data_IF_460516823531
#
_entry.id   IF_460516823531
#
_cell.length_a   1.000
_cell.length_b   1.000
_cell.length_c   1.000
_cell.angle_alpha   90.00
_cell.angle_beta   90.00
_cell.angle_gamma   90.00
#
_symmetry.space_group_name_H-M   'P 1'
#
loop_
_entity.id
_entity.type
_entity.pdbx_description
1 polymer ?
#
# COMPACT_ATOMS: atom_id res chain seq x y z
N UNK A 1 -28.33 25.73 -62.56
CA UNK A 1 -28.29 25.34 -61.30
C UNK A 1 -27.26 25.52 -61.10
N UNK A 2 -26.44 24.94 -59.83
CA UNK A 2 -25.37 24.82 -59.71
C UNK A 2 -25.02 23.68 -58.74
N UNK A 3 -23.91 22.86 -59.20
CA UNK A 3 -23.29 21.80 -58.03
C UNK A 3 -22.93 22.61 -57.02
N UNK A 4 -23.26 22.02 -55.86
CA UNK A 4 -22.17 23.15 -54.22
C UNK A 4 -21.01 21.86 -53.87
N UNK A 5 -20.16 22.20 -54.79
CA UNK A 5 -18.44 21.04 -54.51
C UNK A 5 -18.09 21.76 -53.19
N UNK A 6 -18.44 21.63 -52.03
CA UNK A 6 -17.97 22.55 -50.94
C UNK A 6 -16.57 21.64 -50.56
N UNK A 7 -15.75 22.66 -50.06
CA UNK A 7 -14.37 22.12 -50.31
C UNK A 7 -14.08 21.58 -48.96
N UNK A 8 -13.78 20.13 -49.56
CA UNK A 8 -12.98 18.54 -48.71
C UNK A 8 -11.78 19.24 -47.68
N UNK A 9 -12.42 19.31 -46.70
CA UNK A 9 -11.43 19.63 -45.30
C UNK A 9 -10.57 18.66 -45.41
N UNK A 10 -8.83 18.96 -45.71
CA UNK A 10 -7.92 17.88 -45.07
C UNK A 10 -7.72 17.07 -44.33
N UNK A 11 -8.06 16.30 -43.03
CA UNK A 11 -7.15 15.86 -42.43
C UNK A 11 -5.82 16.26 -42.19
N UNK A 12 -5.04 16.71 -41.48
CA UNK A 12 -3.67 16.90 -41.06
C UNK A 12 -3.34 15.43 -40.94
N UNK A 13 -2.09 14.99 -41.79
CA UNK A 13 -1.54 13.64 -41.79
C UNK A 13 -1.08 13.46 -40.02
N UNK A 14 -2.18 12.34 -39.34
CA UNK A 14 -1.44 11.82 -37.99
C UNK A 14 -0.72 11.53 -37.90
N UNK A 15 0.41 12.44 -37.15
CA UNK A 15 1.99 11.82 -37.03
C UNK A 15 1.93 10.59 -36.16
N UNK A 16 2.29 9.74 -36.86
CA UNK A 16 1.94 8.48 -36.22
C UNK A 16 3.29 8.14 -35.47
N UNK A 17 3.21 8.97 -34.13
CA UNK A 17 4.10 8.55 -32.65
C UNK A 17 4.78 7.56 -32.73
N UNK A 18 5.88 6.91 -33.41
CA UNK A 18 6.59 5.79 -33.36
C UNK A 18 6.94 6.07 -31.06
N UNK A 19 6.10 5.49 -30.61
CA UNK A 19 6.45 4.92 -29.16
C UNK A 19 7.91 4.53 -29.42
N UNK A 20 8.92 5.12 -28.66
CA UNK A 20 10.37 4.67 -28.82
C UNK A 20 10.16 3.35 -27.75
N UNK A 21 11.46 2.14 -28.08
CA UNK A 21 11.02 0.72 -27.45
C UNK A 21 11.55 0.70 -25.88
N UNK A 22 10.94 1.96 -25.19
CA UNK A 22 10.79 2.08 -23.68
C UNK A 22 9.83 1.11 -23.58
N UNK A 23 10.18 -0.43 -23.11
CA UNK A 23 9.07 -1.12 -22.50
C UNK A 23 8.57 -0.55 -21.24
N UNK A 24 7.57 -0.29 -20.57
CA UNK A 24 6.98 0.17 -19.72
C UNK A 24 7.86 -0.34 -18.46
N UNK A 25 8.26 0.82 -17.75
CA UNK A 25 9.01 0.36 -16.50
C UNK A 25 7.87 -0.70 -15.48
N UNK A 26 8.68 -1.87 -15.24
CA UNK A 26 8.06 -2.76 -14.18
C UNK A 26 7.28 -1.83 -12.99
N UNK A 27 5.98 -1.39 -12.79
CA UNK A 27 5.51 -0.69 -11.71
C UNK A 27 6.55 -0.96 -10.35
N UNK A 28 6.75 0.61 -9.98
CA UNK A 28 7.94 0.76 -8.73
C UNK A 28 7.56 -0.41 -7.31
N UNK A 29 6.00 -1.04 -7.25
CA UNK A 29 5.68 -1.75 -6.35
C UNK A 29 5.51 -2.76 -6.25
N UNK A 30 5.85 -3.36 -5.19
CA UNK A 30 5.56 -4.77 -5.14
C UNK A 30 4.12 -5.17 -4.72
N UNK A 31 4.32 -6.28 -3.79
CA UNK A 31 2.67 -7.00 -3.17
C UNK A 31 2.45 -6.44 -2.07
N UNK A 32 2.59 -5.25 -1.27
CA UNK A 32 2.16 -4.29 -0.23
C UNK A 32 3.01 -2.49 -0.64
N UNK A 33 1.96 -1.82 -0.56
CA UNK A 33 2.52 -0.48 0.15
C UNK A 33 2.54 -0.18 1.90
N UNK A 34 3.96 0.20 2.13
CA UNK A 34 4.13 0.76 3.50
C UNK A 34 4.52 1.62 4.04
N UNK A 35 4.08 2.44 4.66
CA UNK A 35 4.23 4.39 4.44
C UNK A 35 4.36 4.60 6.05
N UNK A 36 5.36 4.90 6.41
CA UNK A 36 6.36 5.26 7.60
C UNK A 36 5.50 7.50 7.89
N UNK A 37 4.36 7.40 8.77
CA UNK A 37 3.83 8.45 8.85
C UNK A 37 3.95 9.11 10.24
N UNK A 38 4.82 8.31 11.06
CA UNK A 38 5.22 9.01 12.14
C UNK A 38 6.53 10.00 12.01
N UNK A 39 7.19 9.46 11.00
CA UNK A 39 8.25 10.68 10.01
C UNK A 39 7.59 12.51 10.34
N UNK A 40 6.26 12.14 10.22
CA UNK A 40 5.40 13.38 9.90
C UNK A 40 4.39 13.57 11.59
N UNK A 41 5.14 12.83 12.08
CA UNK A 41 4.36 12.72 13.83
C UNK A 41 2.54 12.67 13.49
N UNK A 42 2.55 12.04 12.66
CA UNK A 42 0.75 11.31 12.37
C UNK A 42 0.62 9.88 13.71
N UNK A 43 0.44 9.83 14.69
CA UNK A 43 -0.41 8.33 14.92
C UNK A 43 -0.84 7.73 13.79
N UNK A 44 -1.81 8.34 13.32
CA UNK A 44 -2.73 7.16 12.50
C UNK A 44 -2.53 7.72 11.02
N UNK A 45 -3.02 7.07 10.30
CA UNK A 45 -3.22 7.56 8.69
C UNK A 45 -4.01 6.51 7.79
N UNK A 46 -4.55 6.96 6.81
CA UNK A 46 -5.99 6.03 6.60
C UNK A 46 -5.79 6.03 5.20
N UNK A 47 -4.88 5.24 4.05
CA UNK A 47 -3.95 4.87 3.39
C UNK A 47 -4.48 4.93 1.82
N UNK A 48 -5.47 5.82 1.18
CA UNK A 48 -6.70 5.56 -0.10
C UNK A 48 -5.91 5.34 -1.18
N UNK A 49 -6.37 3.38 -1.12
CA UNK A 49 -5.76 3.01 -2.10
C UNK A 49 -5.71 3.72 -3.77
N UNK A 50 -4.53 3.50 -4.47
CA UNK A 50 -3.86 4.47 -5.00
C UNK A 50 -4.03 3.25 -6.30
N UNK A 51 -4.65 4.08 -7.84
CA UNK A 51 -4.71 3.64 -8.84
C UNK A 51 -3.89 2.54 -9.40
N UNK A 52 -2.66 3.44 -9.10
CA UNK A 52 -1.35 3.13 -10.06
C UNK A 52 -0.33 2.01 -8.90
N UNK A 53 -0.86 2.10 -7.70
CA UNK A 53 -0.01 1.08 -7.16
C UNK A 53 -0.70 -0.41 -7.47
N UNK A 54 -1.54 -0.67 -7.60
CA UNK A 54 -1.81 -2.30 -8.23
C UNK A 54 -1.84 -3.33 -6.72
N UNK A 55 -1.69 -2.78 -5.58
CA UNK A 55 -1.44 -3.77 -4.65
C UNK A 55 -2.74 -3.22 -3.70
N UNK A 56 -3.56 -4.55 -3.11
CA UNK A 56 -4.70 -4.66 -2.11
C UNK A 56 -4.46 -4.42 -0.67
N UNK A 57 -2.81 -4.06 -0.46
CA UNK A 57 -2.84 -4.14 1.19
C UNK A 57 -1.77 -2.57 1.39
N UNK A 58 -2.46 -1.70 2.16
CA UNK A 58 -1.72 -0.38 2.80
C UNK A 58 -1.58 -0.10 3.88
N UNK A 59 -0.05 -0.26 4.44
CA UNK A 59 0.25 -0.17 5.52
C UNK A 59 0.47 1.14 6.19
N UNK A 60 -0.10 2.09 7.19
CA UNK A 60 0.54 3.07 7.56
C UNK A 60 1.53 3.04 9.18
N UNK A 61 2.60 3.32 9.58
CA UNK A 61 3.21 3.00 11.00
C UNK A 61 3.18 4.33 11.29
N UNK A 62 2.58 4.53 12.55
CA UNK A 62 2.59 5.84 13.45
C UNK A 62 3.69 6.41 13.93
N UNK A 63 3.46 7.05 14.41
CA UNK A 63 4.52 7.60 15.68
C UNK A 63 4.63 6.68 17.06
N UNK A 64 5.89 6.42 17.44
CA UNK A 64 6.42 5.76 18.86
C UNK A 64 6.06 6.90 19.64
N UNK A 65 5.02 6.53 20.61
CA UNK A 65 5.10 7.76 21.52
C UNK A 65 4.56 6.62 23.29
N UNK A 66 5.10 6.83 24.19
CA UNK A 66 4.67 6.77 25.42
C UNK A 66 3.28 6.14 25.34
N UNK A 67 2.65 5.26 25.90
CA UNK A 67 1.47 5.13 26.40
C UNK A 67 0.62 4.23 27.14
N UNK A 68 -0.20 4.84 28.11
CA UNK A 68 -0.37 3.68 29.35
C UNK A 68 -1.20 2.06 28.51
N UNK A 69 -0.38 1.15 29.02
CA UNK A 69 -1.08 -0.30 28.60
C UNK A 69 -0.96 -1.22 29.69
N UNK A 70 -1.58 -2.04 29.52
CA UNK A 70 -1.83 -2.98 30.53
C UNK A 70 -1.07 -4.27 30.65
N UNK A 71 -0.69 -4.96 31.16
CA UNK A 71 0.73 -6.18 31.13
C UNK A 71 0.39 -6.52 32.51
N UNK A 72 0.55 -8.21 32.14
CA UNK A 72 0.11 -8.97 33.32
C UNK A 72 -0.35 -8.40 34.67
N UNK A 73 -1.79 -7.88 33.62
CA UNK A 73 -2.70 -6.92 35.14
C UNK A 73 -2.50 -5.54 35.33
N UNK A 74 -1.11 -5.10 35.20
CA UNK A 74 -0.93 -3.66 36.08
C UNK A 74 -0.60 -2.53 34.69
N UNK A 75 -1.10 -1.67 34.96
CA UNK A 75 -0.99 -0.46 34.24
C UNK A 75 0.24 -0.02 34.23
N UNK A 76 1.23 0.27 33.12
CA UNK A 76 2.50 0.90 32.93
C UNK A 76 2.74 1.16 31.72
N UNK A 77 4.03 2.14 31.27
CA UNK A 77 3.99 2.81 30.21
C UNK A 77 5.00 2.30 29.51
N UNK A 78 4.44 2.17 27.80
CA UNK A 78 5.80 1.66 26.88
C UNK A 78 5.32 2.71 26.01
N UNK A 79 6.55 2.23 25.17
CA UNK A 79 6.17 2.48 23.55
C UNK A 79 5.27 2.01 22.99
N UNK A 80 4.56 2.54 21.86
CA UNK A 80 3.33 2.29 21.06
C UNK A 80 3.81 3.02 19.94
N UNK A 81 3.56 2.16 19.26
CA UNK A 81 3.28 2.58 17.39
C UNK A 81 1.77 2.23 17.39
N UNK A 82 0.78 2.66 16.63
CA UNK A 82 -0.77 2.36 15.65
C UNK A 82 -0.10 2.01 14.30
N UNK A 83 -0.68 0.83 13.98
CA UNK A 83 -0.63 0.35 12.96
C UNK A 83 -1.85 0.42 11.90
N UNK A 84 -2.12 1.25 10.92
CA UNK A 84 -3.54 1.35 10.06
C UNK A 84 -3.32 0.84 8.66
N UNK A 85 -3.84 -0.73 8.57
CA UNK A 85 -4.33 -1.27 7.43
C UNK A 85 -5.54 -1.02 6.62
N UNK A 86 -5.23 -0.32 5.50
CA UNK A 86 -6.27 -0.25 4.40
C UNK A 86 -6.10 -1.52 3.45
N UNK A 87 -7.42 -2.05 3.34
CA UNK A 87 -7.16 -3.19 2.19
C UNK A 87 -8.31 -3.30 1.10
N UNK A 88 -8.33 -3.76 -0.06
CA UNK A 88 -9.16 -3.78 -0.81
C UNK A 88 -10.21 -4.83 -0.63
N UNK A 89 -10.81 -4.95 -0.17
CA UNK A 89 -12.63 -5.71 0.18
C UNK A 89 -12.90 -6.99 -0.47
N UNK A 90 -12.85 -6.42 -2.15
CA UNK A 90 -13.09 -7.46 -3.26
C UNK A 90 -11.69 -8.27 -3.27
N UNK A 91 -11.33 -8.33 -2.59
CA UNK A 91 -9.44 -9.36 -2.37
C UNK A 91 -9.04 -10.22 -1.15
N UNK A 92 -9.54 -9.36 0.00
CA UNK A 92 -9.20 -9.85 1.37
C UNK A 92 -10.68 -9.93 2.19
N UNK A 93 -10.76 -10.81 3.26
CA UNK A 93 -12.21 -10.88 3.92
C UNK A 93 -10.98 -10.15 5.60
N UNK A 94 -12.31 -9.98 5.94
CA UNK A 94 -11.69 -10.03 7.88
C UNK A 94 -11.19 -11.77 8.31
N UNK A 95 -10.68 -12.85 7.60
CA UNK A 95 -9.78 -14.13 7.91
C UNK A 95 -9.04 -13.97 7.70
N UNK A 96 -8.72 -13.64 6.17
CA UNK A 96 -7.07 -12.71 5.87
C UNK A 96 -6.76 -12.02 6.16
N UNK A 97 -7.14 -10.56 6.59
CA UNK A 97 -6.33 -9.74 7.46
C UNK A 97 -6.39 -10.01 9.15
N UNK A 98 -7.23 -10.80 9.88
CA UNK A 98 -6.88 -10.96 11.11
C UNK A 98 -5.36 -11.71 11.08
N UNK A 99 -5.37 -12.96 9.83
CA UNK A 99 -4.00 -13.33 9.86
C UNK A 99 -2.66 -12.78 9.12
N UNK A 100 -3.38 -12.03 8.79
CA UNK A 100 -2.39 -11.13 8.74
C UNK A 100 -1.84 -10.20 9.08
N UNK A 101 -2.34 -9.71 10.38
CA UNK A 101 -2.31 -8.89 11.58
C UNK A 101 -1.69 -9.73 12.57
N UNK A 102 -2.34 -10.96 13.38
CA UNK A 102 -1.46 -11.95 14.05
C UNK A 102 -0.05 -12.15 13.47
N UNK A 103 0.42 -12.39 12.21
CA UNK A 103 1.81 -12.60 11.46
C UNK A 103 2.73 -11.27 12.04
N UNK A 104 1.77 -10.48 11.44
CA UNK A 104 3.30 -9.06 11.76
C UNK A 104 3.13 -8.49 13.22
N UNK A 105 1.87 -8.90 13.93
CA UNK A 105 2.35 -8.84 16.02
C UNK A 105 3.03 -9.62 16.20
N UNK A 106 3.39 -10.88 16.00
CA UNK A 106 4.28 -12.05 16.49
C UNK A 106 5.71 -11.20 15.80
N UNK A 107 5.88 -11.17 14.89
CA UNK A 107 6.78 -10.74 14.26
C UNK A 107 7.45 -9.48 14.64
N UNK A 108 6.86 -8.75 15.42
CA UNK A 108 6.95 -7.50 15.97
C UNK A 108 6.99 -7.49 17.32
N UNK A 109 6.97 -8.81 18.12
CA UNK A 109 6.94 -9.35 19.10
C UNK A 109 8.27 -9.90 19.04
N UNK A 110 8.71 -10.83 18.75
CA UNK A 110 10.10 -11.08 18.33
C UNK A 110 10.67 -11.09 17.00
N UNK A 111 11.45 -10.12 17.10
CA UNK A 111 11.69 -9.61 15.63
C UNK A 111 13.32 -10.48 15.37
N UNK A 112 13.26 -11.59 16.16
CA UNK A 112 15.14 -12.19 15.97
C UNK A 112 14.42 -13.62 15.08
N UNK A 113 13.45 -13.52 14.93
CA UNK A 113 12.78 -14.94 13.89
C UNK A 113 13.15 -14.57 12.50
N UNK A 114 12.78 -12.87 12.29
CA UNK A 114 13.25 -12.40 10.45
C UNK A 114 14.61 -12.68 10.37
N UNK A 115 15.61 -12.90 11.38
CA UNK A 115 16.87 -12.98 10.87
C UNK A 115 17.92 -14.88 11.04
N UNK A 116 16.33 -15.71 11.07
CA UNK A 116 16.68 -16.95 11.10
C UNK A 116 15.89 -17.26 9.57
N UNK A 117 16.44 -17.66 8.31
CA UNK A 117 15.99 -18.11 7.15
C UNK A 117 14.75 -19.50 7.42
N UNK A 118 13.25 -19.15 6.82
CA UNK A 118 12.31 -20.07 7.06
C UNK A 118 12.00 -19.80 8.24
N UNK A 119 12.09 -19.33 9.31
CA UNK A 119 11.16 -19.00 10.78
C UNK A 119 9.68 -18.16 10.40
N UNK A 120 9.53 -18.60 9.40
CA UNK A 120 7.88 -18.42 9.40
C UNK A 120 6.82 -18.07 10.33
N UNK A 121 5.51 -17.35 9.89
CA UNK A 121 4.67 -17.77 11.13
C UNK A 121 4.20 -18.72 11.34
N UNK A 122 3.51 -19.21 12.11
CA UNK A 122 2.61 -20.58 12.92
C UNK A 122 1.82 -20.68 11.74
N UNK A 123 1.42 -21.80 11.37
CA UNK A 123 0.23 -22.09 10.49
C UNK A 123 -1.04 -22.46 10.84
#
# INVERSE_FOLDING_TARGET
MGDAHGPRRREPPRRRVRRAGVRPARPPLGTAFISNVGTLDLDEAFLAPAPFARTAVYLAVGTVRERPVVVDGEVVVRPVAVLVATADHRILDGAHAGRLQRVVLELLADPARLDVPGAGPPG
#
